data_IF_002949146673
#
_entry.id   IF_002949146673
#
_cell.length_a   1.000
_cell.length_b   1.000
_cell.length_c   1.000
_cell.angle_alpha   90.00
_cell.angle_beta   90.00
_cell.angle_gamma   90.00
#
_symmetry.space_group_name_H-M   'P 1'
#
loop_
_entity.id
_entity.type
_entity.pdbx_description
1 polymer ?
#
# COMPACT_ATOMS: atom_id res chain seq x y z
N UNK A 1 -6.93 27.81 14.80
CA UNK A 1 -6.56 26.57 13.88
C UNK A 1 -6.91 25.22 13.93
N UNK A 2 -8.24 24.31 14.06
CA UNK A 2 -8.64 23.53 14.66
C UNK A 2 -7.58 21.51 13.13
N UNK A 3 -6.24 21.37 13.86
CA UNK A 3 -6.06 20.88 13.00
C UNK A 3 -6.42 19.53 12.59
N UNK A 4 -7.40 19.51 11.68
CA UNK A 4 -8.00 18.11 11.14
C UNK A 4 -7.03 17.28 10.74
N UNK A 5 -6.68 16.45 11.89
CA UNK A 5 -5.58 15.20 11.56
C UNK A 5 -6.30 14.22 11.85
N UNK A 6 -6.37 13.23 11.61
CA UNK A 6 -6.36 11.69 11.54
C UNK A 6 -7.31 10.69 12.40
N UNK A 7 -8.46 11.05 13.07
CA UNK A 7 -9.30 10.66 13.80
C UNK A 7 -10.60 10.44 12.47
N UNK A 8 -10.41 11.24 11.45
CA UNK A 8 -12.01 10.51 10.68
C UNK A 8 -11.76 9.50 10.16
N UNK A 9 -10.16 9.18 9.44
CA UNK A 9 -10.16 7.67 9.05
C UNK A 9 -10.34 6.70 9.52
N UNK A 10 -10.47 6.30 10.69
CA UNK A 10 -10.64 5.44 11.41
C UNK A 10 -12.30 5.24 11.66
N UNK A 11 -13.23 6.19 11.54
CA UNK A 11 -14.22 6.48 12.14
C UNK A 11 -14.49 7.09 13.36
N UNK A 12 -15.74 6.93 13.45
CA UNK A 12 -16.44 6.92 15.10
C UNK A 12 -15.69 5.91 15.43
N UNK A 13 -16.02 5.91 17.39
CA UNK A 13 -15.89 4.43 18.03
C UNK A 13 -16.88 4.07 17.90
N UNK A 14 -16.92 2.97 17.83
CA UNK A 14 -17.71 1.61 17.41
C UNK A 14 -18.28 1.45 16.08
N UNK A 15 -17.77 1.99 15.32
CA UNK A 15 -18.34 2.59 13.56
C UNK A 15 -17.28 1.39 13.01
N UNK A 16 -17.87 0.34 12.13
CA UNK A 16 -17.29 -0.66 11.51
C UNK A 16 -17.33 -0.04 9.95
N UNK A 17 -16.16 0.00 9.69
CA UNK A 17 -15.60 0.48 8.43
C UNK A 17 -15.04 -0.65 7.57
N UNK A 18 -15.38 -0.68 6.09
CA UNK A 18 -14.52 -1.12 5.44
C UNK A 18 -13.13 -0.26 4.58
N UNK A 19 -12.14 -0.65 4.90
CA UNK A 19 -11.08 0.02 4.73
C UNK A 19 -9.46 -0.85 3.86
N UNK A 20 -9.07 0.20 3.30
CA UNK A 20 -7.56 -0.38 2.65
C UNK A 20 -6.69 -0.26 3.77
N UNK A 21 -5.98 -1.02 4.09
CA UNK A 21 -5.23 -1.33 5.00
C UNK A 21 -3.35 -1.77 4.36
N UNK A 22 -2.50 -0.73 4.92
CA UNK A 22 -1.31 -0.65 3.88
C UNK A 22 -0.37 -1.10 5.25
N UNK A 23 0.81 -1.97 5.04
CA UNK A 23 1.66 -2.08 5.73
C UNK A 23 2.95 -2.00 5.03
N UNK A 24 4.20 -1.81 5.82
CA UNK A 24 5.42 -1.59 4.48
C UNK A 24 6.47 -1.69 6.32
N UNK A 25 7.86 -2.76 5.51
CA UNK A 25 9.05 -2.65 6.71
C UNK A 25 9.86 -2.86 5.76
N UNK A 26 10.65 -2.33 6.55
CA UNK A 26 12.62 -2.50 6.21
C UNK A 26 12.82 -3.94 6.16
N UNK A 27 13.77 -4.27 5.09
CA UNK A 27 14.41 -6.08 4.87
C UNK A 27 15.82 -5.58 5.78
N UNK A 28 15.68 -6.68 6.80
CA UNK A 28 17.03 -7.11 7.66
C UNK A 28 17.26 -5.51 8.00
N UNK A 29 16.41 -4.77 8.61
CA UNK A 29 16.69 -3.60 9.77
C UNK A 29 17.11 -4.31 10.66
N UNK A 30 17.23 -5.13 11.51
CA UNK A 30 17.70 -5.10 12.61
C UNK A 30 19.25 -5.47 12.56
N UNK A 31 19.78 -5.88 11.90
CA UNK A 31 20.87 -6.45 11.02
C UNK A 31 21.83 -5.45 10.86
N UNK A 32 21.61 -4.08 10.74
CA UNK A 32 22.23 -2.44 10.82
C UNK A 32 22.36 -2.24 11.73
N UNK A 33 23.47 -2.03 12.41
CA UNK A 33 23.93 -0.49 13.54
C UNK A 33 22.91 0.63 13.21
N UNK A 34 22.99 0.74 14.40
CA UNK A 34 22.11 2.28 15.11
C UNK A 34 21.98 3.33 14.24
N UNK A 35 23.05 3.71 13.66
CA UNK A 35 23.35 4.88 12.37
C UNK A 35 22.61 4.55 11.38
N UNK A 36 22.97 3.56 10.53
CA UNK A 36 22.11 2.99 9.34
C UNK A 36 20.36 2.67 9.81
N UNK A 37 20.17 2.14 11.02
CA UNK A 37 18.88 2.07 11.23
C UNK A 37 18.14 3.47 11.45
N UNK A 38 18.74 4.35 12.14
CA UNK A 38 18.22 6.18 11.58
C UNK A 38 18.06 6.38 10.45
N UNK A 39 19.17 6.37 9.50
CA UNK A 39 18.90 6.64 7.91
C UNK A 39 17.86 5.91 7.38
N UNK A 40 17.82 4.57 7.44
CA UNK A 40 16.98 3.51 6.89
C UNK A 40 16.05 4.03 6.75
N UNK A 41 15.18 4.44 8.64
CA UNK A 41 14.04 5.11 8.81
C UNK A 41 13.62 6.14 7.71
N UNK A 42 14.67 7.43 7.83
CA UNK A 42 14.64 8.62 7.18
C UNK A 42 13.88 8.41 6.09
N UNK A 43 14.91 7.64 5.16
CA UNK A 43 15.25 7.06 3.83
C UNK A 43 13.67 6.39 3.65
N UNK A 44 12.83 5.74 4.33
CA UNK A 44 11.76 5.19 4.59
C UNK A 44 10.50 6.46 4.06
N UNK A 45 10.54 6.94 5.70
CA UNK A 45 9.50 8.00 5.12
C UNK A 45 10.02 8.86 3.91
N UNK A 46 10.95 9.68 3.58
CA UNK A 46 11.09 10.00 2.44
C UNK A 46 10.19 9.66 1.00
N UNK A 47 10.80 7.84 0.78
CA UNK A 47 9.99 7.07 -0.03
C UNK A 47 8.51 6.85 -0.18
N UNK A 48 7.99 6.78 0.85
CA UNK A 48 6.83 6.87 1.52
C UNK A 48 5.89 8.31 0.92
N UNK A 49 6.53 9.20 1.48
CA UNK A 49 6.35 10.51 1.52
C UNK A 49 5.94 11.42 -0.33
N UNK A 50 7.50 10.82 -1.01
CA UNK A 50 7.43 11.09 -1.99
C UNK A 50 6.46 9.86 -3.32
N UNK A 51 6.41 8.70 -2.85
CA UNK A 51 5.22 8.15 -3.58
C UNK A 51 4.37 8.31 -3.71
N UNK A 52 3.51 8.66 -2.25
CA UNK A 52 2.60 9.03 -1.92
C UNK A 52 1.82 10.50 -2.91
N UNK A 53 3.01 11.72 -3.16
CA UNK A 53 2.37 13.12 -3.22
C UNK A 53 2.47 12.34 -5.29
N UNK A 54 3.05 11.56 -5.64
CA UNK A 54 3.25 11.51 -6.83
C UNK A 54 2.49 10.76 -7.39
N UNK A 55 1.91 9.78 -6.60
CA UNK A 55 0.46 9.13 -6.56
C UNK A 55 -0.63 9.72 -6.57
N UNK A 56 -0.64 11.21 -6.13
CA UNK A 56 -1.79 11.98 -5.90
C UNK A 56 -2.79 11.96 -4.85
N UNK A 57 -2.09 11.01 -3.83
CA UNK A 57 -3.16 10.61 -2.76
C UNK A 57 -1.80 11.57 -1.44
N UNK A 58 -2.91 12.17 -1.05
CA UNK A 58 -2.59 12.88 0.37
C UNK A 58 -2.69 11.89 1.76
N UNK A 59 -1.65 11.70 2.06
CA UNK A 59 -0.72 11.18 3.51
C UNK A 59 -1.08 11.79 4.61
N UNK A 60 -1.20 13.01 4.63
CA UNK A 60 -1.66 13.27 6.32
C UNK A 60 -3.59 12.99 6.51
N UNK A 61 -3.97 12.56 5.35
CA UNK A 61 -5.29 11.99 5.96
C UNK A 61 -5.32 10.67 6.45
N UNK A 62 -4.29 10.21 6.02
CA UNK A 62 -4.20 8.49 6.27
C UNK A 62 -4.22 8.24 8.43
N UNK A 63 -4.59 7.59 8.76
CA UNK A 63 -4.48 6.72 9.83
C UNK A 63 -2.61 6.19 9.99
N UNK A 64 -2.17 6.43 10.45
CA UNK A 64 -0.69 6.00 10.16
C UNK A 64 0.38 5.57 11.92
N UNK A 65 0.51 4.41 11.72
CA UNK A 65 1.01 3.93 12.79
C UNK A 65 2.54 3.57 12.92
N UNK A 66 3.70 4.26 13.22
CA UNK A 66 4.73 3.56 13.37
C UNK A 66 5.29 2.44 13.91
N UNK A 67 6.13 1.68 13.43
CA UNK A 67 6.51 0.18 13.99
C UNK A 67 8.32 0.10 14.00
N UNK A 68 8.90 0.30 14.55
CA UNK A 68 10.10 0.71 14.72
C UNK A 68 10.90 0.61 13.31
N UNK A 69 10.67 -0.40 12.45
CA UNK A 69 11.13 -0.77 10.90
C UNK A 69 10.02 -0.59 9.90
N UNK A 70 9.10 -0.32 10.19
CA UNK A 70 8.10 0.29 9.28
C UNK A 70 6.80 0.95 9.63
N UNK A 71 5.76 0.84 8.86
CA UNK A 71 4.46 1.54 9.30
C UNK A 71 3.29 0.69 8.45
N UNK A 72 2.27 1.08 9.84
CA UNK A 72 0.81 0.16 9.19
C UNK A 72 0.05 1.26 9.10
N UNK A 73 -0.55 1.82 8.42
CA UNK A 73 -1.42 3.06 7.27
C UNK A 73 -3.07 2.13 7.29
N UNK A 74 -3.86 3.01 7.29
CA UNK A 74 -5.50 2.41 7.10
C UNK A 74 -5.33 4.03 6.04
N UNK A 75 -6.13 3.99 5.44
CA UNK A 75 -6.65 4.79 4.01
C UNK A 75 -8.14 5.34 4.23
N UNK A 76 -8.71 6.13 3.50
CA UNK A 76 -10.26 7.05 3.72
C UNK A 76 -10.83 5.71 3.05
N UNK A 77 -11.88 6.02 3.52
CA UNK A 77 -12.78 4.86 3.34
C UNK A 77 -12.90 5.39 1.49
N UNK A 78 -13.21 6.40 1.16
CA UNK A 78 -13.41 7.12 -0.03
C UNK A 78 -12.48 6.60 -1.24
N UNK A 79 -11.07 6.26 -0.90
CA UNK A 79 -9.90 6.11 -1.64
C UNK A 79 -10.58 5.20 -2.98
N UNK A 80 -9.85 5.48 -3.95
CA UNK A 80 -10.11 4.64 -5.31
C UNK A 80 -8.54 3.36 -4.77
N UNK A 81 -9.09 2.40 -4.34
CA UNK A 81 -8.29 1.19 -4.08
C UNK A 81 -7.20 0.83 -5.25
N UNK A 82 -7.85 0.97 -5.94
CA UNK A 82 -6.99 0.39 -7.41
C UNK A 82 -6.07 1.75 -7.75
N UNK A 83 -6.19 2.65 -8.14
CA UNK A 83 -5.24 3.61 -7.98
C UNK A 83 -4.35 3.29 -7.03
N UNK A 84 -4.49 2.94 -5.37
CA UNK A 84 -3.63 2.71 -4.34
C UNK A 84 -2.68 1.77 -4.76
N UNK A 85 -3.40 0.40 -5.53
CA UNK A 85 -2.05 -0.65 -5.37
C UNK A 85 -1.86 -0.52 -6.96
N UNK A 86 -2.01 0.28 -7.75
CA UNK A 86 -1.16 0.78 -9.04
C UNK A 86 0.21 2.03 -8.40
N UNK A 87 -1.04 2.59 -8.26
CA UNK A 87 0.66 4.23 -8.39
C UNK A 87 0.87 4.55 -7.35
N UNK A 88 0.96 3.98 -5.72
CA UNK A 88 1.73 3.80 -5.14
C UNK A 88 2.54 2.88 -5.09
N UNK A 89 2.23 1.39 -5.42
CA UNK A 89 3.29 0.82 -5.44
C UNK A 89 4.43 1.18 -6.65
N UNK A 90 3.79 1.63 -8.18
CA UNK A 90 4.87 1.89 -8.71
C UNK A 90 5.83 3.27 -8.21
N UNK A 91 4.92 4.21 -7.74
CA UNK A 91 5.97 5.05 -7.47
C UNK A 91 6.85 5.33 -6.17
N UNK A 92 6.69 4.06 -5.39
CA UNK A 92 7.15 3.66 -4.57
C UNK A 92 8.28 2.85 -5.16
N UNK A 93 8.32 1.91 -6.04
CA UNK A 93 9.58 1.65 -6.54
C UNK A 93 10.59 2.02 -7.37
N UNK A 94 9.62 3.23 -7.92
CA UNK A 94 10.47 3.96 -8.69
C UNK A 94 11.03 5.04 -7.97
N UNK A 95 10.67 5.63 -6.94
CA UNK A 95 11.93 6.21 -5.67
C UNK A 95 12.56 5.31 -4.85
N UNK A 96 12.66 3.74 -5.06
CA UNK A 96 13.74 2.90 -4.35
C UNK A 96 14.83 2.87 -5.32
N UNK A 97 14.82 2.57 -6.38
CA UNK A 97 15.11 2.62 -7.36
C UNK A 97 16.36 4.01 -7.73
N UNK A 98 15.34 5.14 -7.60
CA UNK A 98 16.67 6.52 -7.80
C UNK A 98 16.95 6.82 -6.46
N UNK A 99 16.76 6.83 -5.58
CA UNK A 99 17.98 6.23 -4.06
C UNK A 99 18.78 5.55 -4.19
N UNK A 100 18.42 4.25 -4.38
CA UNK A 100 19.79 3.27 -5.43
C UNK A 100 20.55 3.56 -6.54
N UNK A 101 20.14 4.42 -7.04
CA UNK A 101 20.66 4.98 -8.37
C UNK A 101 22.12 6.04 -7.44
N UNK A 102 21.48 6.90 -6.63
CA UNK A 102 22.04 8.21 -5.91
C UNK A 102 23.29 7.70 -5.15
N UNK A 103 23.27 6.06 -5.05
CA UNK A 103 24.53 5.32 -4.24
C UNK A 103 24.64 6.23 -2.92
N UNK A 104 23.53 6.17 -2.46
CA UNK A 104 23.09 6.44 -0.59
C UNK A 104 22.93 5.51 -0.14
N UNK A 105 23.96 4.80 0.89
CA UNK A 105 24.07 3.71 1.46
C UNK A 105 23.65 3.84 2.62
N UNK A 106 22.68 3.38 3.56
CA UNK A 106 22.63 1.72 3.05
C UNK A 106 21.18 1.64 2.15
N UNK A 107 21.17 0.29 1.32
CA UNK A 107 20.31 -0.08 0.40
C UNK A 107 18.93 0.27 0.73
N UNK A 108 18.00 0.62 0.71
CA UNK A 108 16.45 0.58 1.46
C UNK A 108 15.61 -0.58 0.70
N UNK A 109 15.43 -1.40 1.00
CA UNK A 109 14.99 -2.20 0.43
C UNK A 109 13.31 -2.88 1.23
N UNK A 110 12.01 -3.26 0.62
CA UNK A 110 10.69 -2.59 1.12
C UNK A 110 9.96 -4.25 1.23
N UNK A 111 9.46 -4.52 1.93
CA UNK A 111 8.25 -5.57 2.03
C UNK A 111 6.91 -4.60 2.03
N UNK A 112 6.15 -4.79 0.97
CA UNK A 112 4.55 -3.58 1.25
C UNK A 112 3.76 -4.60 1.19
N UNK A 113 2.41 -4.88 2.19
CA UNK A 113 1.28 -5.53 1.51
C UNK A 113 0.50 -4.60 1.65
N UNK A 114 -0.53 -5.48 1.25
CA UNK A 114 -2.24 -4.71 1.09
C UNK A 114 -3.84 -5.33 1.02
N UNK A 115 -4.25 -5.30 1.88
CA UNK A 115 -5.63 -6.03 2.59
C UNK A 115 -6.74 -4.74 2.62
N UNK A 116 -7.72 -5.28 1.92
CA UNK A 116 -8.93 -4.41 1.64
C UNK A 116 -9.90 -5.49 3.04
N UNK A 117 -10.36 -4.56 3.95
CA UNK A 117 -11.35 -5.75 4.80
C UNK A 117 -11.96 -4.52 6.09
N UNK A 118 -12.63 -4.92 6.91
CA UNK A 118 -13.48 -4.32 8.11
C UNK A 118 -12.55 -4.28 9.06
N UNK A 119 -12.56 -3.08 9.50
CA UNK A 119 -11.54 -2.31 10.79
C UNK A 119 -13.31 -1.73 11.32
N UNK A 120 -12.33 -1.06 12.58
CA UNK A 120 -13.09 -0.12 13.56
C UNK A 120 -11.76 0.75 14.28
N UNK A 121 -12.07 1.60 15.30
CA UNK A 121 -11.13 2.71 16.27
C UNK A 121 -11.09 1.36 17.05
N UNK A 122 -10.10 1.10 17.80
CA UNK A 122 -10.37 0.61 19.13
C UNK A 122 -8.74 1.71 20.10
N UNK A 123 -8.48 1.47 21.00
CA UNK A 123 -8.36 2.45 21.98
C UNK A 123 -6.79 2.67 21.74
N UNK A 124 -6.10 1.45 21.45
CA UNK A 124 -4.25 1.59 20.76
C UNK A 124 -4.29 1.58 19.76
N UNK A 125 -5.36 1.67 18.29
CA UNK A 125 -5.21 1.84 17.21
C UNK A 125 -6.25 0.89 16.47
N UNK A 126 -6.10 0.56 15.09
CA UNK A 126 -7.48 0.10 14.03
C UNK A 126 -7.53 -1.60 14.55
N UNK A 127 -8.55 -2.02 15.12
CA UNK A 127 -8.92 -2.98 15.48
C UNK A 127 -9.93 -4.24 14.19
N UNK A 128 -9.97 -4.93 13.81
CA UNK A 128 -10.59 -5.71 12.56
C UNK A 128 -9.65 -6.67 12.06
N UNK A 129 -10.35 -7.16 10.80
CA UNK A 129 -9.84 -8.18 9.75
C UNK A 129 -8.34 -6.98 9.00
N UNK A 130 -9.04 -5.64 8.60
CA UNK A 130 -7.82 -5.73 8.01
C UNK A 130 -6.23 -5.20 8.45
N UNK A 131 -6.47 -4.73 9.79
CA UNK A 131 -4.90 -4.66 10.27
C UNK A 131 -4.29 -6.18 10.64
N UNK A 132 -5.12 -6.88 11.30
CA UNK A 132 -4.86 -8.55 11.37
C UNK A 132 -4.17 -8.83 10.57
N UNK A 133 -4.69 -9.06 9.04
CA UNK A 133 -4.64 -9.68 8.02
C UNK A 133 -3.28 -9.26 6.91
N UNK A 134 -3.23 -7.97 6.84
CA UNK A 134 -2.09 -7.19 6.15
C UNK A 134 -0.81 -7.29 7.03
N UNK A 135 -0.86 -7.44 8.48
CA UNK A 135 0.12 -7.49 8.66
C UNK A 135 1.14 -8.93 9.17
N UNK A 136 -0.24 -10.14 8.77
CA UNK A 136 0.53 -11.49 8.66
C UNK A 136 0.72 -11.82 7.60
N UNK A 137 0.35 -10.86 6.53
CA UNK A 137 0.75 -11.13 4.95
C UNK A 137 1.86 -10.55 5.05
N UNK A 138 2.62 -9.43 5.00
CA UNK A 138 3.65 -8.56 5.84
C UNK A 138 4.77 -9.48 6.46
N UNK A 139 4.32 -10.24 7.33
CA UNK A 139 5.69 -11.43 7.89
C UNK A 139 5.67 -12.60 7.27
N UNK A 140 4.89 -12.68 6.36
CA UNK A 140 4.84 -14.15 5.54
C UNK A 140 6.44 -14.46 5.24
N UNK A 141 6.73 -15.69 5.52
CA UNK A 141 8.18 -16.55 5.14
C UNK A 141 7.79 -16.35 3.75
N UNK A 142 7.68 -16.47 2.83
CA UNK A 142 7.21 -16.66 1.43
C UNK A 142 7.33 -14.69 0.80
N UNK A 143 6.84 -13.96 1.34
CA UNK A 143 7.40 -12.54 1.51
C UNK A 143 8.96 -12.04 1.33
N UNK A 144 9.18 -12.53 2.66
CA UNK A 144 10.99 -12.48 3.04
C UNK A 144 11.75 -13.45 1.92
N UNK A 145 11.26 -14.37 1.36
CA UNK A 145 12.17 -15.02 1.13
C UNK A 145 12.27 -14.47 -0.62
N UNK A 146 11.22 -13.95 -0.86
CA UNK A 146 11.01 -13.51 -2.36
C UNK A 146 11.58 -12.04 -2.62
N UNK A 147 11.69 -11.48 -1.42
CA UNK A 147 12.53 -10.16 -1.54
C UNK A 147 14.13 -10.86 -1.46
N UNK A 148 14.33 -11.80 -0.15
CA UNK A 148 15.89 -12.24 -0.71
C UNK A 148 16.66 -12.60 -1.58
N UNK A 149 15.67 -13.40 -2.57
CA UNK A 149 16.13 -14.07 -3.48
C UNK A 149 16.23 -13.63 -4.96
N UNK A 150 15.73 -12.12 -4.85
CA UNK A 150 15.58 -11.28 -5.96
C UNK A 150 16.26 -10.25 -5.71
N UNK A 151 18.08 -9.87 -5.97
CA UNK A 151 18.98 -8.72 -5.47
C UNK A 151 18.81 -8.04 -6.19
N UNK A 152 17.88 -8.18 -8.04
CA UNK A 152 17.42 -6.87 -8.37
C UNK A 152 16.27 -5.91 -7.98
N UNK A 153 14.91 -6.27 -7.20
CA UNK A 153 14.28 -5.92 -6.94
C UNK A 153 14.71 -5.18 -5.49
N UNK A 154 13.70 -3.74 -5.10
CA UNK A 154 13.68 -2.95 -4.17
C UNK A 154 12.52 -3.01 -3.36
N UNK A 155 11.42 -3.77 -3.79
CA UNK A 155 10.36 -3.58 -3.05
C UNK A 155 9.59 -5.31 -3.83
N UNK A 156 8.87 -5.97 -2.63
CA UNK A 156 8.05 -6.83 -2.69
C UNK A 156 6.85 -6.62 -2.32
N UNK A 157 5.80 -6.56 -3.32
CA UNK A 157 4.41 -6.45 -3.35
C UNK A 157 3.46 -7.46 -2.70
N UNK A 158 2.86 -8.22 -1.65
CA UNK A 158 1.95 -8.64 -1.06
C UNK A 158 0.43 -8.10 -1.19
N UNK A 159 -0.68 -8.89 -1.70
CA UNK A 159 -1.82 -8.56 -1.99
C UNK A 159 -2.44 -9.62 -1.64
N UNK A 160 -4.04 -9.46 -0.62
CA UNK A 160 -5.00 -10.69 -0.14
C UNK A 160 -5.67 -11.44 -0.96
N UNK A 161 -6.06 -12.44 -1.34
CA UNK A 161 -6.92 -12.86 -2.31
C UNK A 161 -8.26 -12.26 -2.62
N UNK A 162 -8.74 -11.53 -1.95
CA UNK A 162 -9.65 -10.45 -1.95
C UNK A 162 -9.65 -8.99 -2.65
N UNK A 163 -8.19 -8.60 -2.22
CA UNK A 163 -7.88 -7.51 -3.02
C UNK A 163 -7.12 -7.76 -4.34
N UNK A 164 -6.36 -8.88 -4.59
CA UNK A 164 -6.09 -9.56 -6.05
C UNK A 164 -7.45 -9.42 -7.12
N UNK A 165 -8.37 -10.72 -6.36
CA UNK A 165 -9.69 -10.91 -7.03
C UNK A 165 -10.46 -9.81 -7.52
N UNK A 166 -10.80 -8.77 -6.88
CA UNK A 166 -11.37 -7.79 -7.07
C UNK A 166 -11.30 -6.14 -7.48
N UNK A 167 -9.69 -6.43 -7.73
CA UNK A 167 -9.02 -4.65 -7.78
C UNK A 167 -7.45 -5.69 -9.03
N UNK A 168 -6.35 -6.09 -8.30
CA UNK A 168 -5.70 -6.33 -9.42
C UNK A 168 -6.08 -7.26 -10.94
N UNK A 169 -7.14 -7.88 -10.93
CA UNK A 169 -7.62 -8.75 -11.92
C UNK A 169 -8.12 -7.54 -13.14
N UNK A 170 -8.66 -6.27 -12.34
CA UNK A 170 -9.53 -5.51 -13.16
C UNK A 170 -8.72 -4.85 -14.15
N UNK A 171 -7.49 -4.92 -14.03
CA UNK A 171 -6.06 -4.16 -14.60
C UNK A 171 -6.48 -2.75 -14.75
N UNK A 172 -7.28 -2.61 -14.18
CA UNK A 172 -7.29 -0.47 -14.04
C UNK A 172 -6.19 -0.04 -13.64
N UNK A 173 -5.80 0.98 -14.07
CA UNK A 173 -4.46 1.93 -13.82
C UNK A 173 -3.10 1.27 -14.39
N UNK A 174 -2.94 0.01 -15.30
CA UNK A 174 -2.21 -0.59 -15.83
C UNK A 174 -1.56 -1.57 -14.91
N UNK A 175 -2.69 -2.13 -14.14
CA UNK A 175 -2.19 -3.26 -13.26
C UNK A 175 -1.65 -4.91 -14.02
N UNK A 176 -1.27 -5.27 -13.50
CA UNK A 176 -0.56 -6.95 -14.75
C UNK A 176 -0.89 -8.17 -13.21
N UNK A 177 -2.02 -8.45 -13.89
CA UNK A 177 -1.91 -9.38 -12.94
C UNK A 177 -1.10 -10.77 -12.79
N UNK A 178 -0.59 -10.93 -14.15
CA UNK A 178 0.48 -11.93 -14.62
C UNK A 178 1.90 -11.52 -13.60
N UNK A 179 2.29 -10.33 -12.77
CA UNK A 179 3.36 -9.71 -12.31
C UNK A 179 3.13 -11.02 -10.94
N UNK A 180 2.15 -10.92 -10.55
CA UNK A 180 1.84 -12.00 -9.16
C UNK A 180 1.50 -13.14 -9.24
N UNK A 181 2.07 -13.85 -8.17
CA UNK A 181 1.96 -15.02 -7.69
C UNK A 181 1.45 -15.91 -6.72
N UNK A 182 0.31 -16.87 -6.93
CA UNK A 182 -0.21 -17.32 -5.71
C UNK A 182 0.61 -18.13 -4.35
N UNK A 183 0.33 -17.42 -3.37
CA UNK A 183 0.99 -18.18 -1.91
C UNK A 183 0.31 -18.32 -1.35
N UNK A 184 -0.21 -19.90 -0.55
CA UNK A 184 -0.49 -20.57 0.57
C UNK A 184 0.40 -19.82 1.91
N UNK A 185 -0.27 -18.56 2.64
CA UNK A 185 0.63 -18.15 3.95
C UNK A 185 -0.28 -18.81 5.14
N UNK A 186 0.61 -19.45 6.38
CA UNK A 186 0.19 -20.10 6.96
C UNK A 186 0.15 -19.25 8.17
N UNK A 187 0.04 -18.16 9.08
CA UNK A 187 -0.14 -17.69 9.79
C UNK A 187 -0.73 -17.76 11.29
N UNK A 188 -0.33 -18.12 12.68
CA UNK A 188 -1.18 -18.54 14.04
C UNK A 188 -2.04 -19.06 13.63
N UNK A 189 -2.33 -20.70 13.13
CA UNK A 189 -3.32 -21.36 12.89
C UNK A 189 -4.42 -20.97 11.62
N UNK A 190 -3.64 -19.74 10.96
CA UNK A 190 -5.10 -19.66 9.99
C UNK A 190 -4.04 -19.51 8.46
N UNK A 191 -4.63 -20.23 7.72
CA UNK A 191 -3.82 -20.07 5.89
C UNK A 191 -5.22 -19.35 5.31
N UNK A 192 -4.32 -18.27 4.87
CA UNK A 192 -4.53 -17.28 3.77
C UNK A 192 -3.87 -17.75 2.70
N UNK A 193 -4.60 -16.80 1.21
CA UNK A 193 -4.22 -16.73 0.12
C UNK A 193 -3.91 -15.22 -0.19
N UNK A 194 -3.00 -15.21 -0.78
CA UNK A 194 -2.30 -14.28 -1.33
C UNK A 194 -1.33 -14.74 -2.29
N UNK A 195 -1.16 -13.18 -2.76
CA UNK A 195 -0.82 -12.77 -4.02
C UNK A 195 0.47 -12.20 -4.23
N UNK A 196 2.13 -12.48 -4.49
CA UNK A 196 3.52 -12.21 -4.35
C UNK A 196 3.62 -11.46 -5.46
N UNK A 197 4.47 -10.64 -6.11
CA UNK A 197 4.77 -10.09 -6.96
C UNK A 197 6.45 -10.47 -7.10
N UNK A 198 6.95 -10.85 -8.35
CA UNK A 198 8.00 -12.03 -8.43
C UNK A 198 8.91 -11.22 -9.53
N UNK A 199 8.61 -9.73 -9.91
CA UNK A 199 8.93 -8.81 -10.57
C UNK A 199 9.07 -7.79 -10.44
N UNK A 200 9.99 -6.84 -10.54
CA UNK A 200 10.03 -5.21 -10.15
C UNK A 200 8.65 -5.06 -10.57
N UNK A 201 7.91 -4.22 -10.01
CA UNK A 201 6.38 -3.22 -9.79
C UNK A 201 6.25 -1.98 -11.02
N UNK A 202 6.35 -2.36 -12.23
CA UNK A 202 6.05 -1.14 -12.76
C UNK A 202 4.90 -1.27 -13.86
N UNK A 203 4.12 -0.03 -13.77
CA UNK A 203 2.98 0.11 -14.61
C UNK A 203 3.62 -0.19 -16.42
N UNK A 204 3.17 -0.97 -17.22
CA UNK A 204 3.19 -1.10 -18.66
C UNK A 204 2.10 0.08 -19.12
N UNK A 205 2.66 1.39 -19.36
CA UNK A 205 2.09 2.25 -20.27
C UNK A 205 0.91 2.92 -19.22
N UNK A 206 1.27 3.89 -18.86
CA UNK A 206 0.74 5.47 -18.27
C UNK A 206 -0.11 5.87 -19.29
N UNK A 207 0.36 5.91 -20.78
CA UNK A 207 -0.52 6.68 -21.25
C UNK A 207 -1.81 6.06 -21.91
N UNK A 208 -2.42 5.22 -21.61
CA UNK A 208 -3.74 5.76 -22.09
C UNK A 208 -4.71 5.40 -20.92
N UNK A 209 -5.00 6.36 -19.98
CA UNK A 209 -6.40 6.87 -19.29
C UNK A 209 -7.17 8.18 -20.44
N UNK A 210 -7.86 7.72 -21.29
CA UNK A 210 -8.89 9.06 -22.03
C UNK A 210 -9.39 9.80 -20.97
N UNK A 211 -9.04 10.82 -21.63
CA UNK A 211 -9.27 11.82 -20.63
C UNK A 211 -10.67 12.21 -20.34
N UNK A 212 -11.61 11.48 -20.75
CA UNK A 212 -12.99 11.42 -21.12
C UNK A 212 -13.98 11.13 -19.71
N UNK A 213 -13.69 10.83 -18.89
CA UNK A 213 -14.53 10.85 -17.46
C UNK A 213 -14.81 11.25 -16.95
N UNK A 214 -13.85 13.10 -16.77
CA UNK A 214 -13.63 13.77 -15.81
C UNK A 214 -15.07 14.84 -16.41
N UNK A 215 -15.79 14.12 -17.65
CA UNK A 215 -16.67 15.36 -18.20
C UNK A 215 -18.01 14.46 -17.83
N UNK A 216 -18.26 13.36 -17.56
CA UNK A 216 -19.88 12.69 -17.48
C UNK A 216 -20.34 13.21 -16.13
N UNK A 217 -19.54 13.96 -15.10
CA UNK A 217 -20.37 14.97 -13.18
C UNK A 217 -21.82 15.84 -14.12
N UNK A 218 -21.44 16.15 -15.80
CA UNK A 218 -22.40 17.37 -16.01
C UNK A 218 -23.32 16.97 -16.76
N UNK A 219 -23.95 15.50 -16.91
CA UNK A 219 -25.02 15.30 -17.40
C UNK A 219 -26.20 15.07 -16.55
N UNK A 220 -26.30 14.95 -15.43
CA UNK A 220 -27.00 14.75 -14.23
C UNK A 220 -27.73 15.45 -14.14
N UNK A 221 -27.38 17.09 -14.09
CA UNK A 221 -28.15 18.58 -13.50
C UNK A 221 -29.00 18.61 -15.00
N UNK A 222 -29.29 18.43 -16.47
CA UNK A 222 -30.14 18.30 -17.65
C UNK A 222 -31.29 17.54 -17.54
N UNK A 223 -31.20 16.59 -16.49
CA UNK A 223 -32.54 16.14 -17.03
C UNK A 223 -33.77 16.03 -15.34
N UNK A 224 -33.91 17.24 -15.03
CA UNK A 224 -34.42 17.36 -13.78
C UNK A 224 -35.25 19.03 -14.04
N UNK A 225 -34.90 19.40 -15.08
CA UNK A 225 -35.55 21.09 -15.34
C UNK A 225 -36.18 20.89 -16.81
N UNK A 226 -37.00 19.89 -16.83
CA UNK A 226 -38.11 19.55 -18.38
C UNK A 226 -39.29 18.66 -17.45
N UNK A 227 -40.24 19.08 -16.53
CA UNK A 227 -41.61 18.67 -16.23
C UNK A 227 -42.05 19.54 -15.58
#
# INVERSE_FOLDING_TARGET
MRKKGSGHTLGEHGELLYGLAVAVDIENFSKHDTLDQYELQGALGMALDAASKRAGLDRETWYRQARGDGELSILPADVDVARVVAHLSHELTSALREMRTANDPPRLRLRVAMHHGTLTRGRFGPVGQAPIVVCRLLDARAVRHTLAEKLDMDLVLVVSSTLYHEVVQTRFYGLNPALFKPHRIKAKGTTYTAYITTEPFFLRNLCQIPSDHLAATSLTTRLLESN
#
